data_IF_148845057852
#
_entry.id   IF_148845057852
#
_cell.length_a   1.000
_cell.length_b   1.000
_cell.length_c   1.000
_cell.angle_alpha   90.00
_cell.angle_beta   90.00
_cell.angle_gamma   90.00
#
_symmetry.space_group_name_H-M   'P 1'
#
loop_
_entity.id
_entity.type
_entity.pdbx_description
1 polymer ?
#
# COMPACT_ATOMS: atom_id res chain seq x y z
N UNK A 1 -49.31 42.56 -19.50
CA UNK A 1 -48.85 43.92 -19.70
C UNK A 1 -47.50 44.25 -19.43
N UNK A 2 -46.18 44.59 -19.93
CA UNK A 2 -45.83 45.34 -20.71
C UNK A 2 -44.02 44.16 -21.53
N UNK A 3 -44.10 43.80 -22.20
CA UNK A 3 -42.85 43.64 -23.58
C UNK A 3 -41.59 44.21 -22.56
N UNK A 4 -40.73 43.20 -23.51
CA UNK A 4 -39.28 43.56 -23.40
C UNK A 4 -39.03 44.39 -24.85
N UNK A 5 -38.04 45.32 -24.72
CA UNK A 5 -37.06 44.73 -26.14
C UNK A 5 -35.91 44.41 -25.55
N UNK A 6 -34.91 43.35 -26.24
CA UNK A 6 -34.36 43.38 -27.40
C UNK A 6 -33.03 44.52 -27.39
N UNK A 7 -32.10 44.28 -26.92
CA UNK A 7 -30.72 45.45 -27.74
C UNK A 7 -29.43 43.79 -27.57
N UNK A 8 -29.85 43.35 -28.79
CA UNK A 8 -28.83 42.45 -29.70
C UNK A 8 -27.38 43.42 -29.66
N UNK A 9 -26.28 43.09 -29.16
CA UNK A 9 -24.78 43.13 -29.88
C UNK A 9 -24.10 42.30 -30.19
N UNK A 10 -23.74 42.14 -31.29
CA UNK A 10 -22.94 40.91 -31.64
C UNK A 10 -21.61 41.99 -31.96
N UNK A 11 -20.33 41.50 -31.21
CA UNK A 11 -19.13 41.77 -31.56
C UNK A 11 -18.04 41.13 -31.38
N UNK A 12 -17.38 40.79 -32.05
CA UNK A 12 -15.88 40.19 -32.16
C UNK A 12 -15.77 38.43 -31.74
N UNK A 13 -16.22 37.66 -32.35
CA UNK A 13 -15.03 36.46 -32.43
C UNK A 13 -13.31 36.66 -32.53
N UNK A 14 -13.16 36.62 -31.20
CA UNK A 14 -11.58 36.99 -30.94
C UNK A 14 -11.36 35.32 -30.81
N UNK A 15 -10.92 34.85 -32.37
CA UNK A 15 -10.39 33.38 -32.10
C UNK A 15 -9.17 33.63 -31.90
N UNK A 16 -8.62 33.90 -30.66
CA UNK A 16 -7.73 34.01 -30.24
C UNK A 16 -7.06 31.91 -30.50
N UNK A 17 -6.31 31.98 -31.59
CA UNK A 17 -5.61 30.56 -31.94
C UNK A 17 -4.40 30.26 -29.96
N UNK A 18 -4.92 29.92 -29.39
CA UNK A 18 -4.50 28.87 -28.31
C UNK A 18 -3.66 28.12 -29.25
N UNK A 19 -2.26 28.52 -28.84
CA UNK A 19 -0.77 27.99 -29.59
C UNK A 19 -1.14 26.70 -28.11
N UNK A 20 -1.83 25.68 -28.38
CA UNK A 20 -1.15 24.44 -27.76
C UNK A 20 -0.03 24.14 -27.98
N UNK A 21 0.94 25.20 -26.95
CA UNK A 21 2.60 24.21 -27.24
C UNK A 21 2.74 22.50 -27.29
N UNK A 22 2.59 22.14 -28.39
CA UNK A 22 2.79 21.15 -28.73
C UNK A 22 4.20 20.09 -27.29
N UNK A 23 3.17 19.86 -26.40
CA UNK A 23 3.12 18.98 -25.14
C UNK A 23 4.18 18.25 -25.69
N UNK A 24 5.16 17.97 -25.96
CA UNK A 24 5.79 16.60 -26.73
C UNK A 24 5.64 15.57 -25.75
N UNK A 25 4.80 14.17 -25.89
CA UNK A 25 4.66 13.27 -25.28
C UNK A 25 5.59 12.53 -25.60
N UNK A 26 6.38 12.06 -24.80
CA UNK A 26 7.94 11.11 -24.66
C UNK A 26 8.69 11.12 -24.09
N UNK A 27 8.01 10.74 -22.77
CA UNK A 27 9.18 10.10 -22.11
C UNK A 27 11.22 10.56 -21.90
N UNK A 28 10.83 11.51 -21.16
CA UNK A 28 12.25 12.40 -20.64
C UNK A 28 13.06 11.48 -20.27
N UNK A 29 13.14 10.09 -19.58
CA UNK A 29 13.61 9.35 -18.85
C UNK A 29 14.66 9.39 -19.18
N UNK A 30 16.32 9.77 -18.92
CA UNK A 30 17.74 9.13 -19.14
C UNK A 30 17.76 7.79 -19.46
N UNK A 31 18.86 7.41 -20.45
CA UNK A 31 19.02 6.24 -21.15
C UNK A 31 19.32 4.85 -20.39
N UNK A 32 19.49 5.60 -19.33
CA UNK A 32 19.95 4.57 -18.10
C UNK A 32 19.36 4.29 -17.04
N UNK A 33 17.26 4.89 -17.48
CA UNK A 33 16.19 4.71 -16.59
C UNK A 33 15.36 4.09 -17.51
N UNK A 34 15.77 3.98 -19.05
CA UNK A 34 14.38 3.43 -20.51
C UNK A 34 13.71 2.10 -19.89
N UNK A 35 14.67 1.21 -18.93
CA UNK A 35 14.25 -0.30 -18.77
C UNK A 35 13.99 -0.39 -17.22
N UNK A 36 14.12 0.93 -16.20
CA UNK A 36 12.73 1.29 -14.74
C UNK A 36 12.13 1.23 -15.32
N UNK A 37 11.08 0.33 -14.78
CA UNK A 37 9.69 0.37 -14.22
C UNK A 37 9.07 -0.47 -13.53
N UNK A 38 8.13 -0.56 -13.42
CA UNK A 38 6.91 -1.73 -12.46
C UNK A 38 6.60 -2.44 -13.50
N UNK A 39 6.66 -3.51 -13.71
CA UNK A 39 5.96 -5.29 -13.88
C UNK A 39 5.30 -5.73 -12.81
N UNK A 40 3.46 -5.21 -12.98
CA UNK A 40 2.81 -5.53 -12.20
C UNK A 40 2.84 -7.82 -12.55
N UNK A 41 1.97 -8.36 -11.26
CA UNK A 41 1.98 -9.46 -11.27
C UNK A 41 0.40 -10.06 -11.45
N UNK A 42 -0.66 -9.21 -11.32
CA UNK A 42 -1.54 -9.06 -11.05
C UNK A 42 -1.97 -10.71 -11.08
N UNK A 43 -2.79 -11.30 -10.43
CA UNK A 43 -3.30 -12.83 -10.01
C UNK A 43 -2.48 -13.79 -9.74
N UNK A 44 -1.18 -13.75 -9.30
CA UNK A 44 -0.21 -13.98 -8.73
C UNK A 44 -0.81 -14.78 -7.58
N UNK A 45 0.03 -16.14 -7.32
CA UNK A 45 -1.03 -16.63 -6.24
C UNK A 45 0.26 -16.48 -4.81
N UNK A 46 0.21 -16.13 -4.14
CA UNK A 46 0.70 -16.09 -2.60
C UNK A 46 1.30 -17.72 -2.42
N UNK A 47 2.66 -18.02 -1.95
CA UNK A 47 3.02 -19.35 -1.56
C UNK A 47 2.35 -20.08 -0.39
N UNK A 48 0.73 -20.36 -0.14
CA UNK A 48 -0.06 -20.64 1.41
C UNK A 48 0.37 -22.04 1.93
N UNK A 49 1.41 -22.65 0.90
CA UNK A 49 1.71 -23.77 2.32
C UNK A 49 2.86 -23.19 3.09
N UNK A 50 3.83 -22.05 2.65
CA UNK A 50 4.94 -21.70 3.08
C UNK A 50 4.62 -21.41 4.61
N UNK A 51 5.79 -21.88 5.66
CA UNK A 51 5.88 -21.78 7.21
C UNK A 51 6.02 -20.75 7.59
N UNK A 52 5.64 -19.78 8.15
CA UNK A 52 5.88 -18.25 9.04
C UNK A 52 5.74 -18.57 10.21
N UNK A 53 6.28 -17.52 10.78
CA UNK A 53 6.20 -17.72 12.40
C UNK A 53 5.46 -16.13 12.71
N UNK A 54 4.55 -16.04 13.53
CA UNK A 54 3.99 -14.73 13.85
C UNK A 54 4.67 -14.18 14.98
N UNK A 55 4.57 -12.86 15.16
CA UNK A 55 4.91 -11.86 16.96
C UNK A 55 5.06 -13.04 18.30
N UNK A 56 4.55 -14.52 18.06
CA UNK A 56 4.36 -15.07 19.26
C UNK A 56 5.39 -16.12 19.25
N UNK A 57 5.43 -16.09 18.25
CA UNK A 57 6.74 -17.51 17.73
C UNK A 57 6.02 -18.36 17.18
N UNK A 58 4.65 -18.41 17.02
CA UNK A 58 3.56 -19.95 16.44
C UNK A 58 4.20 -19.76 15.04
N UNK A 59 4.69 -21.17 14.67
CA UNK A 59 4.50 -21.28 13.39
C UNK A 59 3.40 -22.14 12.62
N UNK A 60 3.06 -21.32 11.01
CA UNK A 60 2.14 -21.59 10.91
C UNK A 60 2.36 -21.43 9.17
N UNK A 61 1.41 -22.24 8.28
CA UNK A 61 1.42 -22.25 6.62
C UNK A 61 1.12 -20.68 6.86
N UNK A 62 1.25 -20.17 5.99
CA UNK A 62 0.96 -18.20 4.99
C UNK A 62 -0.69 -18.50 5.32
N UNK A 63 -1.23 -19.36 4.77
CA UNK A 63 -2.83 -19.54 4.66
C UNK A 63 -3.75 -18.82 5.59
N UNK A 64 -3.14 -19.85 7.09
CA UNK A 64 -3.72 -19.36 8.27
C UNK A 64 -4.43 -17.88 8.47
N UNK A 65 -3.37 -17.30 8.22
CA UNK A 65 -3.43 -15.92 8.04
C UNK A 65 -4.25 -14.78 6.88
N UNK A 66 -4.77 -15.73 5.93
CA UNK A 66 -5.23 -14.83 4.88
C UNK A 66 -7.01 -15.51 4.51
N UNK A 67 -7.49 -16.40 6.19
CA UNK A 67 -8.39 -16.85 5.82
C UNK A 67 -10.27 -16.11 5.94
N UNK A 68 -10.71 -15.83 5.09
CA UNK A 68 -12.22 -15.46 5.79
C UNK A 68 -12.14 -13.96 5.45
N UNK A 69 -11.25 -13.02 5.28
CA UNK A 69 -11.49 -11.65 4.85
C UNK A 69 -10.57 -11.02 4.06
N UNK A 70 -10.66 -10.19 3.08
CA UNK A 70 -9.09 -9.04 2.48
C UNK A 70 -8.12 -8.72 3.41
N UNK A 71 -7.00 -8.71 2.74
CA UNK A 71 -5.78 -8.89 3.22
C UNK A 71 -4.88 -7.45 2.44
N UNK A 72 -4.37 -6.70 3.53
CA UNK A 72 -3.44 -5.73 3.40
C UNK A 72 -2.46 -5.70 3.30
N UNK A 73 -1.46 -6.28 2.52
CA UNK A 73 -0.54 -7.14 2.76
C UNK A 73 0.80 -6.10 2.36
N UNK A 74 1.64 -5.96 3.33
CA UNK A 74 3.41 -5.61 3.49
C UNK A 74 4.22 -6.35 3.51
N UNK A 75 5.15 -6.19 2.60
CA UNK A 75 6.22 -6.45 2.46
C UNK A 75 7.53 -5.92 3.14
N UNK A 76 7.85 -6.02 4.37
CA UNK A 76 9.02 -5.25 5.11
C UNK A 76 9.89 -5.84 5.93
N UNK A 77 11.01 -5.44 6.03
CA UNK A 77 12.12 -6.04 6.65
C UNK A 77 11.81 -5.06 8.04
N UNK A 78 11.24 -5.63 9.03
CA UNK A 78 11.22 -5.18 10.38
C UNK A 78 12.62 -4.19 10.98
N UNK A 79 13.56 -5.13 10.90
CA UNK A 79 14.84 -4.30 11.28
C UNK A 79 15.72 -3.12 10.07
N UNK A 80 14.58 -3.29 9.41
CA UNK A 80 15.61 -1.78 8.69
C UNK A 80 14.69 -0.48 8.68
N UNK A 81 15.78 0.73 9.60
CA UNK A 81 15.30 1.64 10.17
C UNK A 81 14.60 2.94 8.82
N UNK A 82 15.23 2.77 7.31
CA UNK A 82 14.54 3.92 6.72
C UNK A 82 13.12 3.58 5.52
N UNK A 83 13.34 2.41 4.63
CA UNK A 83 12.24 3.03 3.81
C UNK A 83 11.15 2.20 4.20
N UNK A 84 11.67 0.57 5.06
CA UNK A 84 10.90 0.29 5.59
C UNK A 84 9.47 0.68 6.80
N UNK A 85 10.34 1.89 7.27
CA UNK A 85 9.88 2.07 8.28
C UNK A 85 8.83 2.98 7.83
N UNK A 86 9.05 3.55 6.64
CA UNK A 86 8.06 4.93 5.90
C UNK A 86 7.01 4.39 5.40
N UNK A 87 7.04 3.35 4.61
CA UNK A 87 6.01 2.18 4.26
C UNK A 87 4.91 1.46 5.07
N UNK A 88 5.61 1.48 6.22
CA UNK A 88 4.66 1.03 7.30
C UNK A 88 3.78 2.78 8.31
N UNK A 89 4.36 3.59 8.81
CA UNK A 89 4.12 4.71 8.68
C UNK A 89 3.24 5.14 8.22
N UNK A 90 3.31 4.95 6.41
CA UNK A 90 2.40 5.55 5.10
C UNK A 90 1.31 4.99 5.54
N UNK A 91 1.06 3.20 5.43
CA UNK A 91 0.18 2.00 5.85
C UNK A 91 -0.53 2.94 6.83
N UNK A 92 -0.16 2.71 8.16
CA UNK A 92 -0.73 3.21 9.47
C UNK A 92 -1.98 4.49 9.36
N UNK A 93 -0.60 5.65 8.65
CA UNK A 93 -1.60 6.96 8.57
C UNK A 93 -2.53 6.88 7.39
N UNK A 94 -2.55 6.03 6.31
CA UNK A 94 -3.94 6.10 5.26
C UNK A 94 -5.07 5.11 5.81
N UNK A 95 -4.93 3.90 6.58
CA UNK A 95 -5.93 3.34 7.60
C UNK A 95 -6.34 4.04 8.53
N UNK A 96 -5.89 4.99 9.10
CA UNK A 96 -7.10 5.58 9.69
C UNK A 96 -8.15 6.39 9.30
N UNK A 97 -8.65 7.13 8.44
CA UNK A 97 -9.38 7.51 7.95
C UNK A 97 -10.19 6.23 7.42
N UNK A 98 -10.06 5.12 7.00
CA UNK A 98 -10.43 4.27 6.93
C UNK A 98 -12.09 3.85 7.52
N UNK A 99 -13.01 3.68 7.12
CA UNK A 99 -13.92 3.08 8.71
C UNK A 99 -13.97 1.87 8.37
N UNK A 100 -13.88 0.89 7.63
CA UNK A 100 -13.85 -0.72 8.05
C UNK A 100 -12.44 -0.55 8.93
N UNK A 101 -13.23 -1.94 9.65
CA UNK A 101 -11.78 -2.11 10.96
C UNK A 101 -11.17 -3.72 11.17
N UNK A 102 -10.01 -3.46 10.86
CA UNK A 102 -8.83 -3.97 11.09
C UNK A 102 -9.32 -5.95 12.25
N UNK A 103 -9.40 -7.23 11.53
CA UNK A 103 -9.92 -8.08 12.47
C UNK A 103 -11.42 -8.28 12.13
N UNK A 104 -11.79 -7.11 11.76
CA UNK A 104 -13.59 -7.46 11.56
C UNK A 104 -14.09 -7.64 9.76
N UNK A 105 -13.54 -6.56 8.79
CA UNK A 105 -13.61 -6.22 7.82
C UNK A 105 -12.26 -6.55 6.66
N UNK A 106 -11.30 -7.04 7.48
CA UNK A 106 -9.80 -7.26 6.45
C UNK A 106 -8.84 -7.17 7.73
N UNK A 107 -7.86 -8.02 7.33
CA UNK A 107 -6.69 -8.31 8.40
C UNK A 107 -5.43 -7.49 7.18
N UNK A 108 -4.20 -6.97 8.40
CA UNK A 108 -2.93 -6.50 8.26
C UNK A 108 -1.90 -7.44 8.15
N UNK A 109 -1.38 -7.66 6.96
CA UNK A 109 -0.03 -9.06 7.11
C UNK A 109 1.23 -8.28 6.98
N UNK A 110 1.61 -7.86 7.86
CA UNK A 110 3.27 -7.87 7.50
C UNK A 110 4.26 -8.68 7.43
N UNK A 111 5.08 -8.80 6.29
CA UNK A 111 5.64 -10.03 6.18
C UNK A 111 6.99 -9.71 6.21
N UNK A 112 8.27 -10.13 7.03
CA UNK A 112 9.61 -9.77 6.50
C UNK A 112 9.92 -10.74 5.82
N UNK A 113 10.83 -10.27 4.78
CA UNK A 113 11.44 -11.02 4.08
C UNK A 113 12.61 -10.68 4.04
N UNK A 114 13.36 -10.19 5.36
CA UNK A 114 14.76 -10.73 5.25
C UNK A 114 14.70 -11.72 6.87
N UNK A 115 15.51 -13.12 6.46
CA UNK A 115 15.90 -14.25 6.79
C UNK A 115 16.44 -14.21 7.99
N UNK A 116 16.88 -12.78 8.93
CA UNK A 116 17.56 -12.55 10.13
C UNK A 116 16.35 -11.86 11.34
N UNK A 117 15.60 -11.50 10.44
CA UNK A 117 14.15 -10.95 11.55
C UNK A 117 13.37 -12.50 12.36
N UNK A 118 13.83 -12.67 13.50
CA UNK A 118 12.58 -13.42 14.21
C UNK A 118 11.27 -12.50 15.02
N UNK A 119 10.86 -13.59 15.88
CA UNK A 119 9.53 -13.05 16.56
C UNK A 119 9.61 -11.87 17.43
N UNK A 120 10.79 -11.57 17.78
CA UNK A 120 10.93 -10.08 18.66
C UNK A 120 11.04 -8.86 17.75
N UNK A 121 11.87 -9.02 16.69
CA UNK A 121 11.62 -8.09 15.66
C UNK A 121 10.05 -7.94 15.12
N UNK A 122 9.17 -9.03 14.63
CA UNK A 122 8.28 -8.98 14.57
C UNK A 122 7.02 -7.92 15.76
N UNK A 123 7.41 -8.38 16.97
CA UNK A 123 6.54 -8.58 17.99
C UNK A 123 7.04 -6.36 18.05
N UNK A 124 8.17 -6.41 18.15
CA UNK A 124 8.76 -4.80 17.94
C UNK A 124 8.04 -3.89 17.21
N UNK A 125 7.87 -4.75 16.29
CA UNK A 125 6.99 -3.80 14.79
C UNK A 125 5.94 -3.40 15.15
N UNK A 126 5.04 -4.27 15.50
CA UNK A 126 3.66 -4.85 15.63
C UNK A 126 3.13 -3.37 16.70
N UNK A 127 3.68 -3.59 17.41
CA UNK A 127 3.76 -2.81 18.70
C UNK A 127 3.74 -0.98 18.21
N UNK A 128 4.86 -0.61 17.71
CA UNK A 128 4.96 0.45 16.83
C UNK A 128 3.88 0.90 16.23
N UNK A 129 3.69 -0.16 14.85
CA UNK A 129 2.69 -0.23 13.85
C UNK A 129 0.64 0.30 14.91
N UNK A 130 0.85 -0.54 15.89
CA UNK A 130 -0.54 -0.42 16.83
C UNK A 130 -0.77 0.95 17.59
N UNK A 131 0.69 1.51 18.11
CA UNK A 131 0.73 2.49 18.76
C UNK A 131 0.30 4.02 17.70
N UNK A 132 0.93 3.84 16.97
CA UNK A 132 1.11 5.03 15.57
C UNK A 132 -0.31 4.98 14.88
N UNK A 133 -1.13 3.70 14.63
CA UNK A 133 -2.50 3.36 14.44
C UNK A 133 -3.34 3.84 15.47
N UNK A 134 -3.21 3.69 16.37
CA UNK A 134 -4.22 4.44 17.60
C UNK A 134 -5.78 3.95 17.63
N UNK A 135 -6.74 2.79 17.03
CA UNK A 135 -7.38 2.66 16.87
C UNK A 135 -7.53 1.47 18.41
N UNK A 136 -8.46 1.66 19.56
CA UNK A 136 -8.51 0.43 20.42
C UNK A 136 -8.84 -0.61 19.40
N UNK A 137 -8.32 -2.02 20.19
CA UNK A 137 -8.61 -3.29 19.50
C UNK A 137 -7.95 -4.01 18.25
N UNK A 138 -7.38 -3.01 17.46
CA UNK A 138 -6.79 -2.84 16.12
C UNK A 138 -5.84 -4.21 16.17
N UNK A 139 -5.34 -4.29 17.72
CA UNK A 139 -3.88 -5.20 17.53
C UNK A 139 -4.71 -6.63 17.35
N UNK A 140 -5.91 -7.25 16.82
CA UNK A 140 -6.38 -8.21 16.48
C UNK A 140 -6.69 -8.37 15.01
N UNK A 141 -6.11 -7.43 14.14
CA UNK A 141 -6.16 -7.37 12.86
C UNK A 141 -5.04 -7.08 12.20
N UNK A 142 -3.92 -7.35 13.08
CA UNK A 142 -2.23 -7.02 12.74
C UNK A 142 -1.91 -8.27 13.21
N UNK A 143 -0.91 -9.03 11.95
CA UNK A 143 -0.10 -10.18 12.20
C UNK A 143 0.75 -9.95 11.64
N UNK A 144 2.49 -10.01 12.00
CA UNK A 144 3.51 -9.75 11.86
C UNK A 144 4.45 -11.20 12.06
N UNK A 145 4.58 -11.46 10.14
CA UNK A 145 5.08 -13.01 10.36
C UNK A 145 6.84 -12.81 10.19
N UNK A 146 7.57 -13.64 10.24
CA UNK A 146 8.98 -13.67 10.07
C UNK A 146 9.17 -14.78 9.70
N UNK A 147 9.89 -14.83 7.94
CA UNK A 147 10.14 -16.76 7.58
C UNK A 147 11.95 -17.17 7.72
N UNK A 148 12.09 -18.06 7.77
CA UNK A 148 13.52 -18.62 7.38
C UNK A 148 13.91 -18.14 5.47
N UNK A 149 15.02 -18.61 5.47
CA UNK A 149 15.63 -17.97 4.09
C UNK A 149 14.94 -19.26 3.05
N UNK A 150 14.24 -20.39 3.51
CA UNK A 150 13.35 -21.29 2.79
C UNK A 150 11.79 -20.36 2.26
N UNK A 151 11.24 -20.10 3.44
CA UNK A 151 10.11 -19.71 2.90
C UNK A 151 10.33 -18.37 2.57
N UNK A 152 11.30 -17.57 2.57
CA UNK A 152 11.33 -16.08 2.13
C UNK A 152 11.58 -16.26 0.40
N UNK A 153 12.50 -17.44 -0.13
CA UNK A 153 12.51 -17.42 -1.25
C UNK A 153 11.16 -18.07 -2.20
N UNK A 154 10.14 -18.36 -1.78
CA UNK A 154 9.47 -18.65 -2.70
C UNK A 154 8.21 -18.26 -3.01
#
# INVERSE_FOLDING_TARGET
MRRAPLAAVVLALLAGRARAGDGAPADERPLLLRDVGLAPHPGARLPLDAVFRDEAGEAAPLGRWLEGRPVVLSLVYFGCPMLCGEVMNALTTSLRPVALEPGKDFTVLAVSFDPRDGPEAARAKKSAAIARYGRPGAARGWHFLTGDAEAIRR
#
